data_IF_357514669129
#
_entry.id   IF_357514669129
#
_cell.length_a   1.000
_cell.length_b   1.000
_cell.length_c   1.000
_cell.angle_alpha   90.00
_cell.angle_beta   90.00
_cell.angle_gamma   90.00
#
_symmetry.space_group_name_H-M   'P 1'
#
loop_
_entity.id
_entity.type
_entity.pdbx_description
1 polymer ?
#
# COMPACT_ATOMS: atom_id res chain seq x y z
N UNK A 1 2.84 -34.73 -12.67
CA UNK A 1 3.21 -34.47 -11.28
C UNK A 1 3.62 -33.28 -11.23
N UNK A 2 4.52 -32.12 -11.30
CA UNK A 2 5.08 -30.68 -11.04
C UNK A 2 3.72 -30.02 -11.09
N UNK A 3 2.88 -29.72 -12.06
CA UNK A 3 2.01 -29.07 -11.61
C UNK A 3 0.85 -29.19 -10.67
N UNK A 4 0.85 -30.81 -10.65
CA UNK A 4 -0.24 -31.46 -9.66
C UNK A 4 0.66 -31.12 -8.17
N UNK A 5 1.55 -31.39 -7.83
CA UNK A 5 2.12 -30.87 -6.64
C UNK A 5 2.00 -29.22 -6.20
N UNK A 6 1.43 -28.20 -7.42
CA UNK A 6 1.82 -27.09 -6.70
C UNK A 6 0.11 -26.44 -6.17
N UNK A 7 -0.93 -26.94 -7.07
CA UNK A 7 -2.36 -27.19 -6.72
C UNK A 7 -2.84 -27.68 -5.72
N UNK A 8 -1.82 -28.66 -4.96
CA UNK A 8 -2.19 -29.45 -3.53
C UNK A 8 -2.51 -28.18 -2.48
N UNK A 9 -3.04 -28.33 -1.24
CA UNK A 9 -3.23 -27.56 -0.46
C UNK A 9 -1.78 -28.03 0.03
N UNK A 10 -1.44 -26.64 0.98
CA UNK A 10 -0.30 -26.47 1.49
C UNK A 10 -0.09 -28.04 2.83
N UNK A 11 -1.18 -27.80 3.85
CA UNK A 11 -1.42 -28.89 4.95
C UNK A 11 -0.83 -30.63 4.37
N UNK A 12 -1.24 -30.89 3.09
CA UNK A 12 -1.21 -31.59 2.47
C UNK A 12 0.28 -32.03 1.21
N UNK A 13 1.12 -31.17 1.52
CA UNK A 13 2.66 -31.08 0.64
C UNK A 13 3.55 -31.59 1.46
N UNK A 14 4.25 -32.33 0.56
CA UNK A 14 5.06 -33.52 1.11
C UNK A 14 6.09 -32.61 2.08
N UNK A 15 6.79 -32.87 3.25
CA UNK A 15 7.65 -32.30 4.09
C UNK A 15 9.10 -31.91 4.05
N UNK A 16 9.99 -32.72 2.48
CA UNK A 16 11.02 -33.05 2.38
C UNK A 16 10.91 -31.35 1.56
N UNK A 17 9.63 -31.15 1.36
CA UNK A 17 9.55 -29.72 -0.23
C UNK A 17 9.20 -28.84 0.77
N UNK A 18 8.42 -28.50 1.65
CA UNK A 18 8.46 -27.98 3.12
C UNK A 18 9.58 -27.35 3.48
N UNK A 19 10.26 -28.50 3.88
CA UNK A 19 11.47 -27.99 4.80
C UNK A 19 12.61 -27.32 3.87
N UNK A 20 12.48 -27.64 2.32
CA UNK A 20 13.06 -27.13 0.98
C UNK A 20 13.01 -25.36 0.78
N UNK A 21 11.78 -24.80 1.09
CA UNK A 21 10.85 -24.10 0.26
C UNK A 21 11.17 -22.96 0.72
N UNK A 22 11.76 -22.47 1.70
CA UNK A 22 12.51 -21.79 2.40
C UNK A 22 13.94 -20.83 1.43
N UNK A 23 14.74 -22.09 1.23
CA UNK A 23 16.16 -22.20 0.92
C UNK A 23 16.01 -21.76 -1.11
N UNK A 24 15.24 -22.40 -1.40
CA UNK A 24 14.69 -22.80 -3.02
C UNK A 24 14.31 -21.17 -3.22
N UNK A 25 13.52 -20.25 -2.21
CA UNK A 25 12.56 -19.35 -2.59
C UNK A 25 13.63 -18.24 -2.31
N UNK A 26 14.63 -18.07 -1.42
CA UNK A 26 15.75 -17.44 -1.11
C UNK A 26 16.83 -17.04 -2.24
N UNK A 27 17.01 -18.32 -2.87
CA UNK A 27 17.79 -18.64 -4.09
C UNK A 27 17.13 -17.90 -5.19
N UNK A 28 15.80 -18.15 -5.51
CA UNK A 28 14.94 -17.86 -7.06
C UNK A 28 14.79 -16.30 -6.63
N UNK A 29 14.17 -15.82 -5.58
CA UNK A 29 13.68 -14.42 -5.37
C UNK A 29 14.54 -13.60 -5.83
N UNK A 30 16.06 -13.15 -5.41
CA UNK A 30 16.56 -12.57 -6.56
C UNK A 30 16.57 -11.92 -8.19
N UNK A 31 16.45 -13.44 -8.94
CA UNK A 31 16.21 -13.70 -10.10
C UNK A 31 14.86 -12.71 -10.67
N UNK A 32 13.90 -12.61 -9.76
CA UNK A 32 13.00 -12.05 -10.42
C UNK A 32 13.05 -11.15 -9.71
N UNK A 33 13.45 -10.07 -9.22
CA UNK A 33 13.59 -8.86 -8.33
C UNK A 33 12.11 -9.09 -7.16
N UNK A 34 12.32 -10.23 -6.58
CA UNK A 34 11.41 -10.09 -5.55
C UNK A 34 11.92 -10.31 -4.30
N UNK A 35 13.43 -9.55 -4.25
CA UNK A 35 13.67 -9.22 -3.11
C UNK A 35 13.06 -8.73 -1.76
N UNK A 36 13.15 -9.01 -0.76
CA UNK A 36 12.01 -9.08 0.56
C UNK A 36 10.68 -9.91 0.54
N UNK A 37 10.51 -10.67 -0.22
CA UNK A 37 8.71 -11.79 -0.13
C UNK A 37 9.56 -12.70 1.01
N UNK A 38 10.36 -13.46 1.39
CA UNK A 38 10.85 -13.96 2.28
C UNK A 38 11.68 -12.66 3.49
N UNK A 39 11.30 -13.15 4.39
CA UNK A 39 11.78 -11.85 5.53
C UNK A 39 13.45 -12.94 5.66
N UNK A 40 14.41 -11.67 6.03
CA UNK A 40 15.81 -12.12 6.11
C UNK A 40 15.36 -12.82 7.45
N UNK A 41 16.93 -13.45 7.47
CA UNK A 41 16.88 -14.30 8.85
C UNK A 41 17.07 -13.19 10.16
N UNK A 42 16.65 -12.05 10.67
CA UNK A 42 17.18 -11.45 11.89
C UNK A 42 17.74 -12.40 12.73
N UNK A 43 18.55 -12.43 12.71
CA UNK A 43 19.58 -12.91 14.08
C UNK A 43 19.55 -14.39 14.09
N UNK A 44 20.89 -14.50 14.49
CA UNK A 44 21.55 -16.02 14.40
C UNK A 44 20.51 -16.99 15.75
N UNK A 45 19.67 -16.41 15.93
CA UNK A 45 18.85 -16.97 17.42
C UNK A 45 17.55 -17.78 17.13
N UNK A 46 16.98 -17.12 16.06
CA UNK A 46 15.94 -17.48 15.40
C UNK A 46 16.18 -18.62 14.57
N UNK A 47 16.56 -19.55 14.90
CA UNK A 47 16.56 -20.97 14.22
C UNK A 47 15.62 -21.71 13.68
N UNK A 48 15.32 -22.08 12.74
CA UNK A 48 13.64 -22.33 12.20
C UNK A 48 13.08 -21.84 11.15
N UNK A 49 12.10 -22.98 10.52
CA UNK A 49 10.81 -22.36 9.28
C UNK A 49 10.55 -20.80 9.34
N UNK A 50 10.34 -20.66 10.18
CA UNK A 50 9.53 -19.39 10.62
C UNK A 50 10.38 -18.42 11.06
N UNK A 51 11.52 -18.10 11.00
CA UNK A 51 12.21 -16.99 10.96
C UNK A 51 12.40 -15.76 10.07
N UNK A 52 12.36 -14.52 11.17
CA UNK A 52 11.67 -13.51 10.04
C UNK A 52 10.54 -13.48 9.73
N UNK A 53 9.77 -14.32 9.66
CA UNK A 53 8.00 -14.09 9.55
C UNK A 53 7.29 -13.56 10.56
N UNK A 54 8.12 -12.45 11.61
CA UNK A 54 7.13 -11.86 12.22
C UNK A 54 6.86 -13.65 13.88
N UNK A 55 5.47 -12.87 13.93
CA UNK A 55 4.86 -13.75 14.90
C UNK A 55 4.24 -14.93 14.67
N UNK A 56 4.02 -15.97 15.00
CA UNK A 56 3.46 -17.31 14.47
C UNK A 56 3.38 -18.10 16.09
N UNK A 57 1.94 -18.27 15.87
CA UNK A 57 1.08 -18.95 16.98
C UNK A 57 1.07 -20.59 16.45
N UNK A 58 1.29 -21.27 17.36
CA UNK A 58 0.93 -22.96 17.13
C UNK A 58 -0.34 -22.88 17.80
N UNK A 59 -1.58 -24.17 17.55
CA UNK A 59 -2.59 -24.02 18.32
C UNK A 59 -1.96 -25.79 18.28
N UNK A 60 -1.12 -26.44 18.63
CA UNK A 60 -0.89 -28.02 18.90
C UNK A 60 -0.94 -28.14 17.32
N UNK A 61 -1.48 -29.20 17.03
CA UNK A 61 -1.38 -30.16 15.44
C UNK A 61 -2.59 -29.18 14.67
N UNK A 62 -3.87 -28.48 15.29
CA UNK A 62 -4.54 -27.93 14.65
C UNK A 62 -4.26 -26.96 13.69
N UNK A 63 -3.81 -25.87 14.13
CA UNK A 63 -3.18 -24.92 12.98
C UNK A 63 -1.83 -24.02 13.52
N UNK A 64 -1.14 -23.73 12.65
CA UNK A 64 -0.01 -22.91 12.70
C UNK A 64 -0.47 -21.40 11.68
N UNK A 65 -0.84 -20.45 12.21
CA UNK A 65 -1.37 -19.20 11.69
C UNK A 65 -0.23 -18.25 12.39
N UNK A 66 0.55 -17.30 11.43
CA UNK A 66 0.94 -15.87 11.46
C UNK A 66 0.32 -15.02 11.67
N UNK A 67 0.66 -14.05 12.82
CA UNK A 67 -0.14 -12.75 12.84
C UNK A 67 -0.98 -11.89 11.30
N UNK A 68 -0.11 -11.97 10.61
CA UNK A 68 -0.77 -11.38 9.60
C UNK A 68 -1.63 -12.70 8.75
N UNK A 69 -1.76 -13.89 9.16
CA UNK A 69 -2.89 -14.36 8.43
C UNK A 69 -4.07 -14.33 9.67
N UNK A 70 -4.04 -14.03 11.10
CA UNK A 70 -5.03 -14.25 11.66
C UNK A 70 -5.65 -12.36 11.14
N UNK A 71 -4.74 -11.63 10.99
CA UNK A 71 -5.41 -10.28 10.45
C UNK A 71 -6.32 -10.15 8.75
N UNK A 72 -5.50 -10.98 8.13
CA UNK A 72 -6.55 -11.32 6.88
C UNK A 72 -7.29 -11.73 7.06
N UNK A 73 -7.93 -13.04 7.95
CA UNK A 73 -8.82 -13.53 8.14
C UNK A 73 -9.96 -12.61 8.48
N UNK A 74 -9.84 -12.33 9.80
CA UNK A 74 -10.61 -11.08 10.63
C UNK A 74 -10.81 -10.06 9.97
N UNK A 75 -9.83 -9.44 9.10
CA UNK A 75 -10.44 -8.41 8.08
C UNK A 75 -11.36 -8.79 7.20
N UNK A 76 -11.09 -9.81 6.70
CA UNK A 76 -12.15 -10.73 5.32
C UNK A 76 -13.68 -11.00 6.20
N UNK A 77 -13.41 -11.13 7.58
CA UNK A 77 -15.14 -11.52 8.22
C UNK A 77 -15.74 -9.88 8.24
N UNK A 78 -14.90 -9.19 8.94
CA UNK A 78 -15.35 -7.18 9.18
C UNK A 78 -16.04 -7.04 7.57
N UNK A 79 -15.00 -7.59 6.38
CA UNK A 79 -15.51 -6.67 4.84
C UNK A 79 -17.07 -7.51 4.03
N UNK A 80 -16.58 -8.92 4.48
CA UNK A 80 -17.48 -10.00 3.65
C UNK A 80 -18.79 -10.43 4.47
N UNK A 81 -18.60 -10.57 5.74
CA UNK A 81 -19.40 -11.04 6.99
C UNK A 81 -19.22 -12.68 6.56
N UNK A 82 -20.78 -13.55 7.17
CA UNK A 82 -20.80 -14.61 6.61
C UNK A 82 -21.28 -14.82 5.20
N UNK A 83 -20.05 -15.48 4.33
CA UNK A 83 -20.31 -16.24 3.12
C UNK A 83 -21.71 -17.33 3.48
N UNK A 84 -23.07 -16.99 3.44
CA UNK A 84 -23.99 -17.54 3.13
C UNK A 84 -23.81 -18.62 2.26
N UNK A 85 -23.25 -19.77 2.22
CA UNK A 85 -23.11 -21.22 0.87
C UNK A 85 -24.11 -20.81 -0.07
N UNK A 86 -25.39 -20.67 0.16
CA UNK A 86 -26.63 -20.56 -0.74
C UNK A 86 -26.57 -19.26 -1.28
N UNK A 87 -25.45 -18.28 -1.41
CA UNK A 87 -25.77 -17.14 -1.69
C UNK A 87 -24.55 -17.36 -2.98
N UNK A 88 -24.56 -18.29 -3.57
CA UNK A 88 -23.87 -18.65 -5.13
C UNK A 88 -24.94 -18.35 -6.04
N UNK A 89 -26.16 -18.33 -5.92
CA UNK A 89 -27.66 -18.51 -6.46
C UNK A 89 -28.96 -18.10 -6.44
N UNK A 90 -28.76 -17.30 -4.89
CA UNK A 90 -29.45 -16.52 -4.18
C UNK A 90 -29.63 -15.05 -4.17
N UNK A 91 -29.16 -14.74 -4.85
CA UNK A 91 -29.89 -12.90 -5.45
C UNK A 91 -31.20 -12.77 -5.81
N UNK A 92 -31.62 -14.04 -6.22
CA UNK A 92 -33.01 -13.92 -6.21
C UNK A 92 -34.36 -14.50 -5.13
N UNK A 93 -33.61 -15.05 -3.44
CA UNK A 93 -34.12 -15.22 -2.69
C UNK A 93 -34.86 -14.13 -1.52
N UNK A 94 -33.26 -13.02 -1.08
CA UNK A 94 -33.42 -12.18 -0.52
C UNK A 94 -34.64 -11.57 -0.47
N UNK A 95 -35.11 -11.42 -1.55
CA UNK A 95 -36.11 -10.55 -1.87
C UNK A 95 -37.63 -11.30 -1.63
N UNK A 96 -37.89 -12.40 -1.33
CA UNK A 96 -39.17 -12.96 -1.34
C UNK A 96 -39.01 -13.32 0.24
N UNK A 97 -38.19 -13.80 1.21
CA UNK A 97 -38.68 -13.69 2.25
C UNK A 97 -38.56 -12.53 3.60
N UNK A 98 -38.53 -11.27 2.49
CA UNK A 98 -38.19 -9.76 2.94
C UNK A 98 -39.81 -9.38 2.59
N UNK A 99 -40.35 -10.19 1.88
CA UNK A 99 -41.84 -9.88 1.35
C UNK A 99 -43.17 -10.72 2.01
N UNK A 100 -42.63 -11.51 2.98
CA UNK A 100 -43.37 -12.20 3.83
C UNK A 100 -43.55 -11.15 5.37
N UNK A 101 -42.59 -10.79 5.72
CA UNK A 101 -42.52 -9.89 6.95
C UNK A 101 -43.11 -8.79 6.44
N UNK A 102 -43.35 -8.07 5.54
CA UNK A 102 -43.86 -6.67 5.14
C UNK A 102 -44.90 -6.94 5.06
N UNK A 103 -46.12 -7.73 4.95
CA UNK A 103 -47.64 -7.32 4.66
C UNK A 103 -48.17 -6.46 5.38
N UNK A 104 -47.74 -6.57 6.72
CA UNK A 104 -48.21 -5.54 7.57
C UNK A 104 -47.87 -3.70 7.83
N UNK A 105 -47.04 -3.22 7.02
CA UNK A 105 -46.40 -1.99 7.48
C UNK A 105 -46.25 -1.68 6.15
N UNK A 106 -46.95 -0.29 6.05
CA UNK A 106 -47.14 0.57 4.64
C UNK A 106 -45.99 1.05 3.54
N UNK A 107 -45.79 1.46 2.67
CA UNK A 107 -44.85 1.21 1.55
C UNK A 107 -44.20 2.79 1.37
N UNK A 108 -43.28 3.54 2.56
CA UNK A 108 -42.26 4.18 2.70
C UNK A 108 -40.83 3.75 2.84
N UNK A 109 -40.26 2.92 2.04
CA UNK A 109 -39.18 2.49 2.74
C UNK A 109 -37.83 3.04 1.57
N UNK A 110 -37.43 4.04 1.71
CA UNK A 110 -35.80 4.46 1.39
C UNK A 110 -35.22 3.94 2.56
N UNK A 111 -34.43 2.47 1.73
CA UNK A 111 -33.27 1.95 2.17
C UNK A 111 -32.89 2.37 3.30
N UNK A 112 -33.50 2.21 4.89
CA UNK A 112 -32.89 2.58 5.70
C UNK A 112 -31.31 2.85 5.68
N UNK A 113 -30.40 3.83 5.90
CA UNK A 113 -29.08 3.65 5.97
C UNK A 113 -28.83 2.78 7.52
N UNK A 114 -29.85 2.38 8.32
CA UNK A 114 -29.30 1.99 9.69
C UNK A 114 -29.06 0.05 9.36
N UNK A 115 -29.83 -0.34 8.15
CA UNK A 115 -29.31 -1.52 8.07
C UNK A 115 -27.71 -1.84 7.89
N UNK A 116 -27.16 -1.06 7.04
CA UNK A 116 -25.63 -1.33 7.02
C UNK A 116 -24.48 -1.15 8.07
N UNK A 117 -25.40 -0.44 9.38
CA UNK A 117 -24.75 0.11 10.36
C UNK A 117 -25.07 -1.13 10.84
N UNK A 118 -25.96 -2.27 10.82
CA UNK A 118 -26.56 -2.91 11.77
C UNK A 118 -25.91 -4.15 11.15
N UNK A 119 -25.25 -4.45 10.06
CA UNK A 119 -24.16 -5.63 9.27
C UNK A 119 -23.16 -4.95 10.00
N UNK A 120 -22.56 -4.15 10.11
CA UNK A 120 -21.27 -3.79 10.48
C UNK A 120 -21.49 -4.36 12.19
N UNK A 121 -21.86 -3.88 12.86
CA UNK A 121 -21.94 -4.51 14.20
C UNK A 121 -22.06 -6.07 14.33
N UNK A 122 -22.74 -6.67 13.53
CA UNK A 122 -23.12 -8.50 13.44
C UNK A 122 -21.54 -8.93 13.05
N UNK A 123 -20.81 -8.45 12.04
CA UNK A 123 -19.50 -8.68 11.55
C UNK A 123 -18.62 -8.20 12.60
N UNK A 124 -18.54 -6.94 13.27
CA UNK A 124 -17.60 -6.82 14.42
C UNK A 124 -17.32 -7.95 15.62
N UNK A 125 -19.00 -8.26 15.91
CA UNK A 125 -19.04 -9.39 17.30
C UNK A 125 -18.84 -11.02 16.51
N UNK A 126 -19.61 -11.24 15.10
CA UNK A 126 -18.35 -12.52 14.60
C UNK A 126 -16.99 -12.35 14.40
N UNK A 127 -16.47 -11.19 14.35
CA UNK A 127 -14.77 -11.01 14.25
C UNK A 127 -14.14 -11.17 15.41
N UNK A 128 -14.98 -10.57 16.09
CA UNK A 128 -14.29 -10.82 17.81
C UNK A 128 -14.75 -12.09 18.41
N UNK A 129 -15.86 -12.20 18.55
CA UNK A 129 -15.62 -14.10 18.72
C UNK A 129 -14.69 -14.91 17.93
N UNK A 130 -14.18 -14.74 16.43
CA UNK A 130 -13.11 -15.86 16.34
C UNK A 130 -12.15 -15.31 17.03
N UNK A 131 -11.45 -14.34 17.54
CA UNK A 131 -10.24 -13.85 18.04
C UNK A 131 -10.41 -14.58 19.49
N UNK A 132 -11.77 -14.23 20.45
CA UNK A 132 -11.38 -14.52 21.63
C UNK A 132 -11.57 -16.17 22.24
N UNK A 133 -10.59 -16.15 23.30
CA UNK A 133 -10.00 -17.10 23.73
C UNK A 133 -10.52 -18.26 24.45
N UNK A 134 -12.05 -17.52 24.72
CA UNK A 134 -13.11 -17.59 25.72
C UNK A 134 -13.98 -18.85 25.11
N UNK A 135 -14.12 -19.20 23.94
CA UNK A 135 -15.24 -20.28 23.37
C UNK A 135 -14.15 -21.54 23.29
N UNK A 136 -12.92 -21.52 23.17
CA UNK A 136 -11.89 -22.49 23.07
C UNK A 136 -10.66 -22.13 22.66
N UNK A 137 -9.74 -23.02 23.31
CA UNK A 137 -8.46 -23.11 22.84
C UNK A 137 -8.31 -23.95 21.47
N UNK A 138 -9.39 -23.63 20.77
CA UNK A 138 -9.01 -23.67 19.31
C UNK A 138 -9.70 -23.10 17.98
N UNK A 139 -8.33 -22.74 17.08
CA UNK A 139 -9.03 -22.47 15.94
C UNK A 139 -9.98 -22.34 15.26
N UNK A 140 -10.93 -22.88 15.33
CA UNK A 140 -11.88 -23.56 15.00
C UNK A 140 -12.82 -22.10 13.97
N UNK A 141 -12.92 -20.96 14.56
CA UNK A 141 -13.58 -20.00 13.88
C UNK A 141 -13.07 -19.14 13.15
N UNK A 142 -11.82 -19.29 13.05
CA UNK A 142 -10.63 -18.54 11.95
C UNK A 142 -10.27 -19.50 11.10
N UNK A 143 -10.63 -20.96 11.27
CA UNK A 143 -10.24 -21.53 10.22
C UNK A 143 -11.37 -22.36 9.08
N UNK A 144 -12.68 -21.70 9.80
CA UNK A 144 -13.93 -21.66 9.22
C UNK A 144 -13.98 -20.15 8.20
N UNK A 145 -13.28 -19.22 8.99
CA UNK A 145 -13.85 -18.15 8.23
C UNK A 145 -12.60 -17.86 7.22
N UNK A 146 -11.55 -18.89 7.00
CA UNK A 146 -10.57 -19.24 5.89
C UNK A 146 -11.05 -18.92 4.32
N UNK A 147 -11.78 -19.51 4.00
CA UNK A 147 -12.31 -19.75 2.83
C UNK A 147 -12.87 -18.23 1.93
N UNK A 148 -13.60 -17.66 3.43
CA UNK A 148 -13.75 -16.16 2.92
C UNK A 148 -13.08 -15.16 2.82
N UNK A 149 -11.67 -15.37 3.83
CA UNK A 149 -10.62 -14.85 3.24
C UNK A 149 -10.13 -14.77 1.87
N UNK A 150 -10.11 -16.40 1.76
CA UNK A 150 -9.83 -16.77 0.26
C UNK A 150 -10.49 -15.98 -0.89
N UNK A 151 -11.74 -16.08 -0.87
CA UNK A 151 -12.88 -15.47 -1.40
C UNK A 151 -12.68 -13.57 -2.33
N UNK A 152 -12.71 -13.07 -1.07
CA UNK A 152 -11.97 -11.50 -1.00
C UNK A 152 -10.84 -11.52 -1.59
N UNK A 153 -9.75 -12.33 -1.30
CA UNK A 153 -8.22 -12.39 -2.07
C UNK A 153 -8.55 -12.05 -4.00
N UNK A 154 -9.58 -13.36 -3.77
CA UNK A 154 -9.90 -13.99 -5.43
C UNK A 154 -10.89 -12.93 -6.22
N UNK A 155 -11.74 -11.94 -5.41
CA UNK A 155 -12.39 -11.12 -5.93
C UNK A 155 -11.64 -9.88 -6.22
N UNK A 156 -10.54 -9.36 -5.43
CA UNK A 156 -9.63 -8.39 -5.55
C UNK A 156 -8.41 -8.27 -6.73
N UNK A 157 -7.96 -9.78 -6.49
CA UNK A 157 -7.04 -10.15 -7.82
C UNK A 157 -7.75 -10.26 -9.30
N UNK A 158 -9.26 -10.64 -9.41
CA UNK A 158 -9.78 -11.33 -10.38
C UNK A 158 -10.62 -9.74 -10.88
N UNK A 159 -10.95 -8.82 -9.81
CA UNK A 159 -11.45 -7.68 -10.67
C UNK A 159 -9.90 -6.57 -11.00
N UNK A 160 -8.61 -6.66 -9.75
CA UNK A 160 -7.58 -5.61 -9.92
C UNK A 160 -7.59 -6.36 -11.23
N UNK A 161 -7.07 -7.53 -12.17
CA UNK A 161 -6.63 -7.80 -12.99
C UNK A 161 -7.58 -7.19 -14.32
N UNK A 162 -8.47 -7.59 -14.17
CA UNK A 162 -9.51 -6.91 -14.88
C UNK A 162 -9.77 -5.21 -15.34
N UNK A 163 -9.37 -4.87 -14.25
CA UNK A 163 -9.06 -3.28 -14.46
C UNK A 163 -7.75 -2.52 -14.96
N UNK A 164 -6.76 -3.27 -14.91
CA UNK A 164 -5.39 -3.51 -15.71
C UNK A 164 -5.52 -3.87 -17.07
N UNK A 165 -5.88 -4.81 -17.25
CA UNK A 165 -6.13 -5.52 -18.65
C UNK A 165 -6.87 -4.73 -19.43
N UNK A 166 -8.10 -3.99 -18.74
CA UNK A 166 -8.68 -3.38 -19.59
C UNK A 166 -8.26 -2.03 -19.87
N UNK A 167 -7.24 -1.57 -19.40
CA UNK A 167 -6.94 -0.29 -19.21
C UNK A 167 -7.79 0.71 -18.46
N UNK A 168 -8.60 0.52 -17.13
CA UNK A 168 -9.37 1.18 -17.31
C UNK A 168 -9.24 1.94 -16.15
N UNK A 169 -7.89 2.25 -15.90
CA UNK A 169 -6.90 2.97 -14.89
C UNK A 169 -6.79 4.33 -15.85
N UNK A 170 -7.33 5.66 -15.79
CA UNK A 170 -7.00 7.04 -16.40
C UNK A 170 -5.99 7.56 -15.05
N UNK A 171 -5.45 8.33 -16.20
CA UNK A 171 -4.37 9.69 -15.10
C UNK A 171 -5.00 10.85 -15.53
N UNK A 172 -5.05 11.50 -14.11
CA UNK A 172 -5.95 12.82 -13.70
C UNK A 172 -4.44 13.34 -13.66
N UNK A 173 -4.70 14.98 -13.78
CA UNK A 173 -3.61 16.14 -13.13
C UNK A 173 -2.88 15.79 -12.01
N UNK A 174 -3.51 15.35 -11.22
CA UNK A 174 -3.45 15.31 -9.39
C UNK A 174 -3.26 13.57 -9.31
N UNK A 175 -3.89 12.54 -9.51
CA UNK A 175 -3.79 11.57 -9.33
C UNK A 175 -4.37 10.35 -10.59
N UNK A 176 -4.39 9.07 -10.43
CA UNK A 176 -5.11 8.19 -10.79
C UNK A 176 -6.32 7.81 -10.43
N UNK A 177 -7.46 7.32 -11.49
CA UNK A 177 -8.57 7.01 -11.45
C UNK A 177 -8.77 5.65 -11.73
N UNK A 178 -9.75 5.11 -11.16
CA UNK A 178 -10.60 3.66 -11.76
C UNK A 178 -11.84 3.74 -10.97
N UNK A 179 -12.22 2.95 -12.10
CA UNK A 179 -14.16 3.06 -11.29
C UNK A 179 -14.54 1.53 -11.64
N UNK A 180 -14.75 0.48 -10.74
CA UNK A 180 -15.65 -0.31 -10.77
C UNK A 180 -16.76 -0.50 -10.83
N UNK A 181 -17.65 -0.55 -12.27
CA UNK A 181 -18.63 -0.55 -12.17
C UNK A 181 -19.58 -1.46 -13.09
N UNK A 182 -18.64 -2.52 -13.61
CA UNK A 182 -19.35 -4.26 -13.98
C UNK A 182 -17.90 -5.14 -13.47
N UNK A 183 -18.98 -6.02 -12.92
CA UNK A 183 -18.46 -7.58 -12.65
C UNK A 183 -19.19 -8.32 -11.68
N UNK A 184 -18.91 -9.87 -11.44
CA UNK A 184 -19.84 -10.23 -10.39
C UNK A 184 -19.32 -9.83 -9.28
N UNK A 185 -18.29 -9.64 -8.76
CA UNK A 185 -17.70 -8.96 -7.68
C UNK A 185 -18.41 -7.14 -7.24
N UNK A 186 -18.95 -6.76 -7.69
CA UNK A 186 -19.22 -5.28 -7.93
C UNK A 186 -19.69 -5.26 -6.32
N UNK A 187 -20.74 -5.62 -6.16
CA UNK A 187 -21.50 -5.73 -4.97
C UNK A 187 -20.64 -5.75 -3.88
N UNK A 188 -19.36 -6.75 -3.59
CA UNK A 188 -18.69 -6.77 -2.69
C UNK A 188 -17.54 -5.52 -2.05
N UNK A 189 -17.39 -5.05 -3.58
CA UNK A 189 -16.69 -3.52 -3.21
C UNK A 189 -17.51 -1.73 -3.14
N UNK A 190 -18.86 -2.35 -3.05
CA UNK A 190 -19.35 -1.38 -2.10
C UNK A 190 -19.17 -1.29 -0.64
N UNK A 191 -18.49 -2.19 -0.28
CA UNK A 191 -18.22 -2.68 1.52
C UNK A 191 -16.96 -1.24 1.09
N UNK A 192 -16.57 -0.25 1.98
CA UNK A 192 -15.24 0.57 2.24
C UNK A 192 -14.04 -0.02 2.54
N UNK A 193 -14.33 -1.35 3.34
CA UNK A 193 -12.65 -1.68 3.65
C UNK A 193 -12.54 -2.62 2.15
N UNK A 194 -13.32 -3.33 1.83
CA UNK A 194 -13.16 -4.17 0.76
C UNK A 194 -12.48 -3.43 -0.51
N UNK A 195 -13.33 -2.22 -0.91
CA UNK A 195 -12.81 -1.21 -1.86
C UNK A 195 -11.24 -0.85 -1.48
N UNK A 196 -11.00 -0.45 -0.57
CA UNK A 196 -9.56 -0.09 -0.16
C UNK A 196 -8.76 -1.24 -0.31
N UNK A 197 -8.89 -2.13 0.41
CA UNK A 197 -7.85 -3.26 0.16
C UNK A 197 -7.57 -3.70 -1.75
N UNK A 198 -8.52 -3.35 -2.26
CA UNK A 198 -8.78 -3.61 -3.94
C UNK A 198 -7.86 -2.07 -3.96
N UNK A 199 -8.22 -1.04 -3.94
CA UNK A 199 -7.53 0.41 -4.09
C UNK A 199 -5.67 0.11 -3.31
N UNK A 200 -5.40 -0.07 -2.70
CA UNK A 200 -4.34 -0.65 -2.02
C UNK A 200 -3.29 -1.58 -2.97
N UNK A 201 -4.35 -3.00 -3.52
CA UNK A 201 -3.43 -3.59 -4.39
C UNK A 201 -3.29 -3.13 -5.90
N UNK A 202 -4.33 -2.24 -6.37
CA UNK A 202 -4.10 -1.85 -7.27
C UNK A 202 -3.38 -0.61 -7.17
N UNK A 203 -3.19 0.56 -6.26
CA UNK A 203 -1.76 1.29 -6.21
C UNK A 203 -0.22 0.52 -6.54
N UNK A 204 -0.45 -0.41 -5.74
CA UNK A 204 0.77 -1.49 -5.61
C UNK A 204 0.96 -2.02 -7.28
N UNK A 205 0.26 -2.13 -7.46
CA UNK A 205 0.26 -2.84 -8.99
C UNK A 205 0.90 -1.85 -9.99
N UNK A 206 0.18 -0.54 -10.00
CA UNK A 206 0.32 0.44 -10.95
C UNK A 206 1.65 1.01 -11.40
N UNK A 207 2.35 0.79 -9.19
CA UNK A 207 3.56 1.44 -9.12
C UNK A 207 4.46 0.54 -9.69
N UNK A 208 4.42 -0.54 -9.79
CA UNK A 208 5.36 -1.53 -10.19
C UNK A 208 5.57 -1.58 -11.61
N UNK A 209 4.14 -1.35 -12.53
CA UNK A 209 4.07 -1.34 -13.96
C UNK A 209 4.92 0.00 -14.06
N UNK A 210 4.94 1.32 -13.62
CA UNK A 210 5.39 2.31 -13.77
C UNK A 210 6.66 2.28 -13.48
N UNK A 211 7.74 1.65 -12.56
CA UNK A 211 8.96 1.00 -11.85
C UNK A 211 9.33 0.54 -13.15
N UNK A 212 9.05 -0.40 -14.13
CA UNK A 212 9.23 -0.95 -14.86
C UNK A 212 8.92 -0.10 -16.07
N UNK A 213 8.39 0.52 -16.22
CA UNK A 213 8.35 1.77 -18.01
C UNK A 213 9.17 2.58 -17.56
N UNK A 214 9.92 3.03 -16.54
CA UNK A 214 10.45 4.45 -16.43
C UNK A 214 9.71 5.56 -15.75
N UNK A 215 8.34 5.57 -16.05
CA UNK A 215 7.52 7.07 -16.04
C UNK A 215 6.91 7.27 -14.51
N UNK A 216 8.00 7.04 -13.50
CA UNK A 216 7.75 7.34 -12.30
C UNK A 216 6.87 8.61 -12.15
N UNK A 217 5.71 9.02 -11.16
CA UNK A 217 5.53 10.43 -11.37
C UNK A 217 6.41 11.44 -10.39
N UNK A 218 6.84 12.35 -10.93
CA UNK A 218 8.17 13.28 -10.30
C UNK A 218 7.01 14.52 -9.58
N UNK A 219 7.04 14.35 -7.97
CA UNK A 219 6.47 15.53 -7.52
C UNK A 219 8.28 16.31 -6.88
N UNK A 220 7.98 17.86 -7.60
CA UNK A 220 8.89 18.47 -7.22
C UNK A 220 10.36 18.37 -7.41
N UNK A 221 10.58 17.59 -8.42
CA UNK A 221 12.04 17.09 -9.18
C UNK A 221 12.36 15.67 -8.35
N UNK A 222 11.71 15.28 -7.29
CA UNK A 222 11.93 13.80 -6.73
C UNK A 222 11.09 12.79 -7.29
N UNK A 223 11.05 11.39 -7.39
CA UNK A 223 10.34 10.42 -7.56
C UNK A 223 9.29 10.10 -6.45
N UNK A 224 7.85 10.57 -6.86
CA UNK A 224 7.09 10.63 -5.29
C UNK A 224 7.02 8.55 -5.21
N UNK A 225 7.14 8.77 -3.84
CA UNK A 225 7.10 7.14 -3.10
C UNK A 225 5.89 6.70 -3.69
N UNK A 226 4.48 7.19 -4.36
CA UNK A 226 3.54 6.64 -4.85
C UNK A 226 2.55 7.19 -5.48
N UNK A 227 2.07 6.66 -6.35
CA UNK A 227 0.95 7.23 -7.04
C UNK A 227 -0.52 7.11 -6.74
N UNK A 228 -0.64 8.72 -6.47
CA UNK A 228 -2.29 9.10 -6.02
C UNK A 228 -3.46 8.00 -6.31
N UNK A 229 -4.34 7.48 -5.94
CA UNK A 229 -4.91 6.57 -6.23
C UNK A 229 -6.93 6.98 -5.75
N UNK A 230 -6.91 7.25 -6.35
CA UNK A 230 -8.73 6.99 -6.64
C UNK A 230 -9.52 5.95 -6.97
N UNK A 231 -10.34 5.18 -6.03
CA UNK A 231 -11.42 3.89 -6.57
C UNK A 231 -12.65 4.37 -6.28
N UNK A 232 -13.14 3.74 -7.36
CA UNK A 232 -14.72 4.21 -6.97
C UNK A 232 -15.51 3.07 -6.95
N UNK A 233 -15.96 2.18 -6.01
CA UNK A 233 -17.06 0.99 -6.42
C UNK A 233 -18.58 1.71 -6.79
N UNK A 234 -19.49 0.88 -7.82
CA UNK A 234 -20.97 1.39 -7.97
C UNK A 234 -21.71 0.62 -7.01
N UNK A 235 -22.76 1.14 -6.52
CA UNK A 235 -23.52 0.56 -5.88
C UNK A 235 -24.81 1.00 -6.60
N UNK A 236 -25.40 0.01 -7.44
CA UNK A 236 -26.49 0.22 -7.98
C UNK A 236 -28.16 0.37 -7.36
N UNK A 237 -28.07 -0.30 -6.87
CA UNK A 237 -29.17 -0.34 -5.26
C UNK A 237 -29.64 0.66 -4.77
N UNK A 238 -28.34 1.37 -4.14
CA UNK A 238 -28.50 3.47 -3.51
C UNK A 238 -28.36 4.12 -5.18
N UNK A 239 -27.41 3.46 -6.18
CA UNK A 239 -27.62 5.16 -7.03
C UNK A 239 -26.13 5.51 -6.21
N UNK A 240 -25.62 5.00 -5.46
CA UNK A 240 -24.06 6.00 -4.83
C UNK A 240 -22.74 5.65 -5.47
N UNK A 241 -22.21 6.07 -5.64
CA UNK A 241 -20.44 5.83 -5.76
C UNK A 241 -19.92 5.24 -4.40
N UNK A 242 -19.16 4.77 -3.68
CA UNK A 242 -18.22 4.50 -2.68
C UNK A 242 -17.28 4.90 -3.76
N UNK A 243 -16.36 5.96 -2.80
CA UNK A 243 -15.37 6.77 -3.05
C UNK A 243 -14.01 6.45 -2.84
N UNK A 244 -12.75 6.09 -2.37
CA UNK A 244 -11.81 5.84 -1.54
C UNK A 244 -10.62 6.60 -2.13
N UNK A 245 -9.67 7.37 -1.35
CA UNK A 245 -8.67 7.63 -2.07
C UNK A 245 -7.45 7.51 -1.35
N UNK A 246 -6.49 7.18 -2.31
CA UNK A 246 -5.51 5.92 -1.40
C UNK A 246 -4.21 6.96 -1.53
N UNK A 247 -3.69 7.69 -0.89
CA UNK A 247 -2.96 8.86 -0.95
C UNK A 247 -1.24 8.68 -1.28
N UNK A 248 -1.18 7.53 -2.05
CA UNK A 248 0.62 6.34 -2.73
C UNK A 248 1.05 6.26 -1.30
N UNK A 249 0.48 6.13 -0.17
CA UNK A 249 1.89 5.30 0.63
C UNK A 249 1.13 3.79 0.98
N UNK A 250 0.22 2.58 0.08
CA UNK A 250 0.27 1.81 -0.19
C UNK A 250 1.64 0.54 -0.11
N UNK A 251 2.33 1.07 -0.55
CA UNK A 251 3.59 0.28 -1.19
C UNK A 251 4.11 -0.36 0.37
N UNK A 252 4.69 -1.67 0.12
CA UNK A 252 5.46 -2.51 1.39
C UNK A 252 6.67 -1.41 0.92
N UNK A 253 6.91 -0.45 1.98
CA UNK A 253 7.90 0.09 1.90
C UNK A 253 8.88 -0.81 2.61
N UNK A 254 10.31 -0.99 1.24
CA UNK A 254 11.49 -2.09 1.69
C UNK A 254 12.00 -1.33 2.16
N UNK A 255 12.24 -1.30 3.96
CA UNK A 255 13.20 -0.35 4.50
C UNK A 255 14.70 -1.37 4.44
N UNK A 256 14.91 -2.34 4.14
CA UNK A 256 16.03 -2.26 3.75
C UNK A 256 17.03 -1.84 2.94
N UNK A 257 16.07 -1.64 1.51
CA UNK A 257 16.08 -1.23 -0.20
C UNK A 257 16.42 0.47 0.82
N UNK A 258 15.40 1.00 1.50
CA UNK A 258 15.92 2.56 1.47
C UNK A 258 17.23 2.78 3.08
N UNK A 259 17.28 1.79 3.46
CA UNK A 259 18.49 1.68 4.38
C UNK A 259 19.75 1.27 3.72
N UNK A 260 19.81 0.50 3.04
CA UNK A 260 21.11 0.24 1.66
C UNK A 260 21.13 1.56 0.75
N UNK A 261 20.28 2.63 0.43
CA UNK A 261 20.38 3.99 -0.44
C UNK A 261 20.77 5.04 0.70
N UNK A 262 20.62 4.75 2.03
CA UNK A 262 21.23 5.94 2.68
C UNK A 262 22.37 5.43 3.20
N UNK A 263 22.94 4.09 3.61
CA UNK A 263 23.84 3.82 3.27
C UNK A 263 24.97 4.31 2.06
N UNK A 264 24.70 4.26 1.20
CA UNK A 264 25.50 4.35 -0.18
C UNK A 264 25.37 5.69 0.03
N UNK A 265 24.38 6.51 0.18
CA UNK A 265 24.43 8.36 0.50
C UNK A 265 25.80 8.77 1.39
N UNK A 266 25.66 7.67 2.63
CA UNK A 266 26.64 8.04 3.72
C UNK A 266 28.18 7.92 2.90
N UNK A 267 28.48 6.40 2.46
CA UNK A 267 29.53 6.47 1.99
C UNK A 267 30.12 6.99 0.76
N UNK A 268 29.24 8.02 0.04
CA UNK A 268 29.12 8.62 -1.13
C UNK A 268 29.75 10.13 -0.64
N UNK A 269 28.60 10.51 0.52
CA UNK A 269 29.30 12.40 1.36
C UNK A 269 30.59 11.73 1.65
N UNK A 270 31.10 10.76 2.71
CA UNK A 270 32.44 10.36 3.09
C UNK A 270 33.49 10.57 2.32
N UNK A 271 33.37 9.86 0.89
CA UNK A 271 34.28 9.62 -0.30
C UNK A 271 34.43 10.78 -0.78
N UNK A 272 33.35 11.64 -0.82
CA UNK A 272 33.45 13.15 -1.42
C UNK A 272 33.83 14.03 -0.19
N UNK A 273 33.93 14.08 0.80
CA UNK A 273 34.50 14.76 1.90
C UNK A 273 36.11 13.99 2.02
N UNK A 274 36.00 12.97 2.10
CA UNK A 274 37.86 12.65 2.27
C UNK A 274 38.41 13.15 0.73
N UNK A 275 38.09 13.35 -0.49
CA UNK A 275 38.46 14.28 -1.62
C UNK A 275 38.13 15.37 -1.86
N UNK A 276 37.82 15.84 -0.47
CA UNK A 276 37.96 17.46 -0.32
C UNK A 276 38.78 17.58 0.53
N UNK A 277 38.70 17.18 1.75
CA UNK A 277 39.80 17.39 2.73
C UNK A 277 41.67 16.89 2.13
N UNK A 278 41.74 15.89 1.09
CA UNK A 278 42.67 15.42 0.78
C UNK A 278 43.22 16.39 -0.58
N UNK A 279 42.02 16.93 -1.38
CA UNK A 279 42.42 18.36 -2.23
C UNK A 279 42.83 19.54 -1.31
N UNK A 280 42.23 19.79 -0.17
CA UNK A 280 42.98 21.05 0.08
C UNK A 280 44.09 20.76 1.08
N UNK A 281 44.39 19.68 1.95
CA UNK A 281 46.08 19.34 2.22
C UNK A 281 46.41 19.32 0.74
N UNK A 282 46.64 18.76 -0.23
CA UNK A 282 47.76 18.99 -0.98
C UNK A 282 47.72 20.45 -1.77
N UNK A 283 46.72 21.39 -1.07
CA UNK A 283 46.72 22.86 -1.82
C UNK A 283 47.48 23.50 -0.64
N UNK A 284 47.26 23.32 0.74
CA UNK A 284 48.38 23.74 1.95
C UNK A 284 49.66 23.52 1.57
N UNK A 285 49.84 22.18 1.19
CA UNK A 285 51.38 21.76 1.22
C UNK A 285 52.39 22.42 0.02
N UNK A 286 51.31 22.96 -1.22
CA UNK A 286 51.95 23.54 -2.60
C UNK A 286 51.95 24.78 -2.14
N UNK A 287 50.96 25.68 -1.22
CA UNK A 287 51.16 27.23 -0.32
C UNK A 287 52.49 26.65 0.22
N UNK A 288 52.59 26.10 1.31
CA UNK A 288 53.95 26.40 1.98
C UNK A 288 55.00 26.39 1.54
N UNK A 289 55.23 25.37 0.38
CA UNK A 289 56.35 24.93 -0.24
C UNK A 289 56.30 26.59 -1.16
N UNK A 290 55.71 27.25 -1.94
CA UNK A 290 55.73 28.46 -2.25
C UNK A 290 56.36 29.50 -1.38
N UNK A 291 55.84 29.42 0.03
CA UNK A 291 56.36 30.49 0.90
C UNK A 291 57.87 30.30 1.10
N UNK A 292 58.06 28.77 1.32
CA UNK A 292 59.38 28.19 1.64
C UNK A 292 60.08 29.06 0.31
N UNK A 293 60.01 29.02 -0.61
CA UNK A 293 61.06 29.37 -2.41
C UNK A 293 60.94 30.90 -1.94
N UNK A 294 60.39 31.70 -1.25
CA UNK A 294 61.10 32.79 -1.33
C UNK A 294 60.75 33.59 -2.47
N UNK A 295 59.83 33.46 -3.54
CA UNK A 295 59.14 33.63 -4.86
C UNK A 295 58.05 34.56 -4.08
N UNK A 296 58.43 36.25 -4.11
CA UNK A 296 57.49 37.23 -4.17
C UNK A 296 56.49 37.63 -4.62
N UNK A 297 55.50 37.61 -4.49
CA UNK A 297 53.64 38.08 -5.42
C UNK A 297 54.37 38.91 -6.53
N UNK A 298 54.45 38.31 -7.48
CA UNK A 298 54.17 38.98 -8.93
C UNK A 298 53.17 38.49 -10.09
N UNK A 299 51.72 39.65 -9.74
CA UNK A 299 50.92 39.07 -10.35
C UNK A 299 50.67 38.61 -11.85
N UNK A 300 50.28 37.22 -12.09
CA UNK A 300 50.18 36.74 -13.25
C UNK A 300 50.70 34.83 -13.65
N UNK A 301 49.90 34.05 -12.93
CA UNK A 301 49.64 33.04 -13.49
C UNK A 301 48.14 32.25 -12.98
N UNK A 302 46.95 33.15 -13.77
CA UNK A 302 45.72 32.25 -13.56
C UNK A 302 45.42 31.12 -14.69
N UNK A 303 46.09 30.70 -15.34
CA UNK A 303 45.97 30.29 -16.48
C UNK A 303 46.66 28.45 -16.57
N UNK A 304 45.98 27.55 -16.26
CA UNK A 304 45.95 26.21 -17.03
C UNK A 304 46.79 25.33 -16.40
N UNK A 305 46.61 24.50 -15.14
CA UNK A 305 45.60 22.82 -15.81
C UNK A 305 45.03 22.65 -14.77
N UNK A 306 43.81 22.88 -14.90
CA UNK A 306 43.32 21.55 -14.85
C UNK A 306 41.33 21.81 -14.89
N UNK A 307 41.14 22.03 -16.45
CA UNK A 307 39.81 22.00 -16.88
C UNK A 307 39.95 20.19 -17.51
N UNK A 308 38.45 20.02 -17.03
CA UNK A 308 38.31 18.33 -17.53
C UNK A 308 38.56 17.59 -16.37
N UNK A 309 37.51 17.89 -15.24
CA UNK A 309 35.97 17.38 -15.53
C UNK A 309 35.08 18.46 -14.88
N UNK A 310 34.71 19.79 -15.86
CA UNK A 310 33.32 20.10 -15.39
C UNK A 310 31.62 19.26 -15.52
N UNK A 311 31.78 18.53 -14.56
CA UNK A 311 30.33 17.80 -14.56
C UNK A 311 29.97 19.45 -13.51
N UNK A 312 29.51 20.42 -13.85
CA UNK A 312 28.31 21.51 -12.81
C UNK A 312 26.98 20.54 -12.86
N UNK A 313 26.33 20.09 -12.46
CA UNK A 313 25.19 20.05 -11.92
C UNK A 313 25.32 20.50 -10.80
N UNK A 314 25.19 21.91 -10.71
CA UNK A 314 24.64 23.37 -9.85
C UNK A 314 23.65 22.40 -8.80
N UNK A 315 23.54 22.00 -8.11
CA UNK A 315 22.62 21.94 -6.98
C UNK A 315 23.32 21.76 -5.69
N UNK A 316 23.23 23.47 -5.25
CA UNK A 316 23.60 24.05 -3.96
C UNK A 316 23.00 23.01 -2.91
N UNK A 317 23.25 22.00 -2.31
CA UNK A 317 22.57 21.43 -1.61
C UNK A 317 23.55 21.42 -0.14
N UNK A 318 24.05 22.15 0.23
CA UNK A 318 25.10 22.97 1.56
C UNK A 318 23.69 22.78 2.85
N UNK A 319 23.26 21.67 3.10
CA UNK A 319 22.22 21.41 4.01
C UNK A 319 23.50 20.86 5.56
N UNK A 320 24.05 21.54 6.06
CA UNK A 320 24.86 20.94 7.66
C UNK A 320 23.26 20.78 7.98
N UNK A 321 23.30 19.39 8.46
CA UNK A 321 22.06 18.92 9.18
C UNK A 321 23.17 18.89 10.83
N UNK A 322 23.79 19.40 11.16
CA UNK A 322 23.53 19.46 12.69
C UNK A 322 23.17 19.51 13.69
N UNK A 323 22.38 18.31 14.25
CA UNK A 323 21.18 18.34 14.69
C UNK A 323 20.85 16.90 15.35
N UNK A 324 21.90 15.84 15.66
CA UNK A 324 21.66 14.32 15.37
C UNK A 324 20.89 14.14 16.23
N UNK A 325 20.28 14.58 17.32
CA UNK A 325 19.71 13.70 18.52
C UNK A 325 18.14 13.75 18.67
N UNK A 326 17.53 14.73 17.83
CA UNK A 326 15.96 15.15 18.01
C UNK A 326 15.31 14.50 16.79
N UNK A 327 16.07 13.97 15.70
CA UNK A 327 15.47 13.45 14.28
C UNK A 327 14.58 12.31 14.25
N UNK A 328 15.12 10.96 15.31
CA UNK A 328 14.20 10.07 15.55
C UNK A 328 12.87 10.02 15.01
N UNK A 329 12.24 11.05 15.82
CA UNK A 329 10.73 11.21 15.47
C UNK A 329 10.38 11.99 14.12
N UNK A 330 10.99 12.36 13.63
CA UNK A 330 10.70 13.39 12.62
C UNK A 330 10.92 12.54 11.12
N UNK A 331 11.65 11.82 10.93
CA UNK A 331 12.13 10.62 9.75
C UNK A 331 10.81 10.52 8.86
N UNK A 332 9.68 9.50 9.81
CA UNK A 332 8.08 9.38 9.07
C UNK A 332 7.75 10.19 8.13
N UNK A 333 7.89 11.42 8.04
CA UNK A 333 6.89 12.59 7.48
C UNK A 333 7.50 13.32 6.06
N UNK A 334 9.07 12.94 6.13
CA UNK A 334 9.42 13.47 4.91
C UNK A 334 9.57 12.94 3.29
N UNK A 335 9.33 11.81 3.53
CA UNK A 335 9.79 10.41 2.26
C UNK A 335 8.03 9.82 2.30
N UNK A 336 6.90 9.96 3.22
CA UNK A 336 6.06 9.37 3.15
C UNK A 336 4.89 10.72 3.04
N UNK A 337 4.76 10.21 1.53
CA UNK A 337 3.40 11.27 1.07
C UNK A 337 1.97 10.86 1.59
N UNK A 338 1.52 11.96 2.51
CA UNK A 338 0.95 12.14 3.33
C UNK A 338 -0.37 12.03 2.62
N UNK A 339 -1.49 10.83 2.86
CA UNK A 339 -2.77 10.81 2.32
C UNK A 339 -3.90 11.74 2.88
N UNK A 340 -3.43 13.30 1.51
CA UNK A 340 -4.21 14.56 1.72
C UNK A 340 -5.63 14.35 1.01
N UNK A 341 -6.15 13.23 0.63
CA UNK A 341 -7.90 13.37 0.09
C UNK A 341 -8.64 13.60 0.84
N UNK A 342 -8.61 13.15 2.18
CA UNK A 342 -9.48 13.38 3.45
C UNK A 342 -9.65 15.15 3.41
N UNK A 343 -9.03 15.78 3.15
CA UNK A 343 -9.60 17.43 3.14
C UNK A 343 -10.08 17.87 1.82
N UNK A 344 -9.01 16.92 0.59
CA UNK A 344 -9.44 17.43 -0.56
C UNK A 344 -11.07 17.06 -1.00
N UNK A 345 -11.65 15.93 -0.46
CA UNK A 345 -12.85 15.68 -0.46
C UNK A 345 -13.52 16.68 0.45
N UNK A 346 -13.53 16.91 1.29
CA UNK A 346 -14.25 17.55 2.22
C UNK A 346 -14.39 19.48 1.35
N UNK A 347 -12.74 19.54 0.78
CA UNK A 347 -12.82 20.86 0.22
C UNK A 347 -13.54 21.12 -1.16
N UNK A 348 -13.98 20.16 -1.75
CA UNK A 348 -14.57 19.74 -2.98
C UNK A 348 -15.97 19.67 -2.95
N UNK A 349 -16.40 18.86 -1.72
CA UNK A 349 -17.65 18.84 -1.41
C UNK A 349 -18.21 20.60 -0.92
N UNK A 350 -17.27 21.22 -0.08
CA UNK A 350 -17.91 22.55 0.30
C UNK A 350 -18.13 23.50 -0.97
N UNK A 351 -17.35 23.16 -2.03
CA UNK A 351 -17.26 24.56 -2.93
C UNK A 351 -18.80 23.16 -4.56
N UNK A 352 -18.56 22.05 -4.05
CA UNK A 352 -19.20 21.88 -5.45
C UNK A 352 -20.78 21.57 -5.66
N UNK A 353 -20.84 21.56 -3.57
CA UNK A 353 -21.99 21.29 -3.69
C UNK A 353 -22.76 19.79 -4.09
N UNK A 354 -22.09 18.83 -4.46
CA UNK A 354 -22.55 17.31 -4.25
C UNK A 354 -22.97 16.87 -3.51
N UNK A 355 -23.82 16.17 -3.60
CA UNK A 355 -24.25 15.36 -2.68
C UNK A 355 -23.66 14.31 -2.26
N UNK A 356 -22.98 14.55 -1.02
CA UNK A 356 -21.75 13.60 -0.59
C UNK A 356 -21.89 13.28 0.73
N UNK A 357 -21.68 12.18 1.36
CA UNK A 357 -22.09 11.83 2.50
C UNK A 357 -20.59 11.20 2.49
N UNK A 358 -19.94 11.75 4.27
CA UNK A 358 -19.23 11.69 4.66
C UNK A 358 -19.30 10.88 6.02
N UNK A 359 -19.92 9.46 6.14
CA UNK A 359 -19.87 9.23 7.22
C UNK A 359 -19.31 7.64 8.02
N UNK A 360 -18.02 7.83 7.47
CA UNK A 360 -16.79 6.61 7.48
C UNK A 360 -15.98 7.42 8.66
N UNK A 361 -15.46 6.72 9.66
CA UNK A 361 -14.38 6.98 10.43
C UNK A 361 -12.91 7.46 9.19
N UNK A 362 -12.75 7.37 8.53
CA UNK A 362 -11.67 7.86 7.09
C UNK A 362 -12.23 8.65 6.36
N UNK A 363 -11.64 9.65 6.14
CA UNK A 363 -12.26 10.88 5.69
C UNK A 363 -11.94 10.80 4.35
N UNK A 364 -10.61 9.57 4.13
CA UNK A 364 -10.32 9.52 2.53
C UNK A 364 -11.85 8.43 2.21
N UNK A 365 -13.01 8.02 2.59
CA UNK A 365 -14.13 7.46 1.71
C UNK A 365 -15.18 8.15 2.08
N UNK A 366 -15.46 8.51 0.70
CA UNK A 366 -16.93 9.11 0.85
C UNK A 366 -17.60 8.51 -0.19
N UNK A 367 -18.89 8.77 -0.14
CA UNK A 367 -20.46 8.50 -1.06
C UNK A 367 -20.90 9.51 -1.45
N UNK A 368 -21.11 9.08 -2.83
CA UNK A 368 -21.15 10.46 -4.05
C UNK A 368 -22.56 9.83 -4.66
N UNK A 369 -23.40 10.61 -5.15
CA UNK A 369 -24.42 10.52 -5.78
C UNK A 369 -23.69 10.13 -7.32
N UNK A 370 -24.34 8.88 -8.04
CA UNK A 370 -24.49 8.44 -9.56
C UNK A 370 -23.83 9.40 -10.53
N UNK A 371 -24.94 10.55 -10.01
CA UNK A 371 -25.00 11.91 -11.24
C UNK A 371 -24.14 12.96 -11.02
N UNK A 372 -23.57 13.00 -9.63
CA UNK A 372 -22.44 13.80 -9.39
C UNK A 372 -21.23 13.68 -9.31
N UNK A 373 -21.07 12.20 -9.46
CA UNK A 373 -19.47 11.92 -9.40
C UNK A 373 -18.87 12.40 -10.62
N UNK A 374 -19.27 12.66 -11.84
CA UNK A 374 -18.64 13.53 -13.13
C UNK A 374 -18.06 14.78 -12.48
N UNK A 375 -18.93 15.80 -11.81
CA UNK A 375 -18.45 16.98 -11.35
C UNK A 375 -17.68 17.49 -9.87
N UNK A 376 -17.91 16.07 -9.20
CA UNK A 376 -16.95 15.85 -8.03
C UNK A 376 -15.71 15.40 -8.52
N UNK A 377 -15.17 14.56 -9.46
CA UNK A 377 -13.96 14.00 -9.93
C UNK A 377 -13.43 15.12 -10.82
N UNK A 378 -13.94 15.91 -11.38
CA UNK A 378 -13.56 17.11 -11.74
C UNK A 378 -12.82 18.15 -11.10
N UNK A 379 -13.50 18.82 -10.25
CA UNK A 379 -13.32 19.19 -9.05
C UNK A 379 -12.22 19.39 -8.24
N UNK A 380 -12.20 17.82 -8.04
CA UNK A 380 -11.04 17.04 -7.18
C UNK A 380 -9.66 17.17 -7.99
N UNK A 381 -9.74 16.97 -9.50
CA UNK A 381 -8.40 16.84 -9.90
C UNK A 381 -7.61 18.07 -10.49
N UNK A 382 -8.51 19.39 -10.16
CA UNK A 382 -7.53 20.52 -9.46
C UNK A 382 -6.83 21.14 -8.20
N UNK A 383 -7.37 19.78 -7.20
CA UNK A 383 -6.90 20.22 -5.57
C UNK A 383 -5.45 19.60 -5.18
N UNK A 384 -4.52 19.34 -4.52
CA UNK A 384 -3.72 18.88 -4.04
C UNK A 384 -4.04 17.70 -3.20
N UNK A 385 -3.75 16.08 -3.47
CA UNK A 385 -4.05 15.47 -2.65
C UNK A 385 -2.96 14.63 -2.07
N UNK A 386 -1.52 14.90 -2.53
CA UNK A 386 -0.75 14.89 -2.04
C UNK A 386 -0.18 16.37 -0.84
N UNK A 387 0.26 15.58 0.16
CA UNK A 387 0.98 17.06 1.20
C UNK A 387 2.16 16.62 1.52
#
# INVERSE_FOLDING_TARGET
MENEIKQQNYTHMDMELKRGLRQKLLRYAPMYGLEGLVPPAFSSTQVGAYAGWGFVRNWGWKACLSATDVGVVIGAILEVGKIDPTTSDSDRHRFQNAKREKDDAAPNDVSDPDSDSSHILTRFWSAYDAISLTSSESPTNLLNSLPLAQHLHRAILRTGTSLLSKHQIRHLRAFRIAVVKDGPDVKLFTNPGALTKLALWVGEAVRVQEQERGDGMKVGGKRAVGTPLVLAGLDEDRNVYVVVGTGGGGGVVDFAALAKRRDEKRKKKEMKEKKRAEREERRAKRAAERAERGEDEDEGDETEEDEEDDDSSSGSDSESDDDDDEQHRNIYSRGIARNRFGIAFQEVVHETNARVRIDSFEHCVVEVQKEDLGGFLEALSFRSVVG
#
